data_IF_603444222107
#
_entry.id   IF_603444222107
#
_cell.length_a   1.000
_cell.length_b   1.000
_cell.length_c   1.000
_cell.angle_alpha   90.00
_cell.angle_beta   90.00
_cell.angle_gamma   90.00
#
_symmetry.space_group_name_H-M   'P 1'
#
loop_
_entity.id
_entity.type
_entity.pdbx_description
1 polymer ?
#
# COMPACT_ATOMS: atom_id res chain seq x y z
N UNK A 1 48.32 29.36 27.30
CA UNK A 1 49.00 29.34 28.23
C UNK A 1 47.59 29.68 29.60
N UNK A 2 48.14 29.08 30.48
CA UNK A 2 47.51 29.48 32.03
C UNK A 2 46.41 28.06 32.03
N UNK A 3 45.85 27.17 33.05
CA UNK A 3 46.77 26.53 34.05
C UNK A 3 45.55 26.62 34.95
N UNK A 4 45.41 24.66 35.24
CA UNK A 4 45.65 24.66 36.53
C UNK A 4 43.90 25.07 37.46
N UNK A 5 43.44 23.78 38.28
CA UNK A 5 43.44 22.36 38.49
C UNK A 5 42.58 21.88 39.65
N UNK A 6 42.43 20.46 40.07
CA UNK A 6 41.19 19.89 41.02
C UNK A 6 41.23 20.68 42.17
N UNK A 7 39.58 20.34 42.70
CA UNK A 7 39.55 20.38 43.85
C UNK A 7 38.60 19.54 44.15
N UNK A 8 38.47 17.65 44.78
CA UNK A 8 37.66 16.90 45.32
C UNK A 8 37.28 17.42 46.33
N UNK A 9 35.95 17.75 47.08
CA UNK A 9 35.47 17.56 48.26
C UNK A 9 34.30 16.83 48.73
N UNK A 10 34.26 15.75 49.96
CA UNK A 10 33.26 15.17 50.10
C UNK A 10 31.58 15.48 50.71
N UNK A 11 30.95 14.49 50.91
CA UNK A 11 30.02 14.18 51.66
C UNK A 11 29.09 15.03 51.96
N UNK A 12 27.82 14.78 51.80
CA UNK A 12 26.85 14.96 52.94
C UNK A 12 25.55 14.09 52.36
N UNK A 13 25.32 13.05 53.25
CA UNK A 13 24.10 12.22 53.36
C UNK A 13 22.75 13.39 53.90
N UNK A 14 21.82 13.36 53.39
CA UNK A 14 20.35 13.60 53.36
C UNK A 14 19.23 12.82 53.18
N UNK A 15 18.72 12.26 54.06
CA UNK A 15 17.83 11.43 53.80
C UNK A 15 16.66 12.48 54.75
N UNK A 16 15.63 12.30 52.93
CA UNK A 16 14.46 13.12 53.95
C UNK A 16 13.34 12.08 52.61
N UNK A 17 12.76 11.45 53.23
CA UNK A 17 11.26 10.54 52.05
C UNK A 17 10.21 11.71 52.08
N UNK A 18 9.53 11.70 51.43
CA UNK A 18 8.03 11.78 51.22
C UNK A 18 7.72 12.00 49.38
N UNK A 19 6.93 11.17 49.20
CA UNK A 19 5.69 10.69 48.56
C UNK A 19 5.94 11.54 47.19
N UNK A 20 6.38 10.93 45.85
CA UNK A 20 5.05 10.69 45.00
C UNK A 20 5.49 9.77 43.86
N UNK A 21 4.52 8.51 43.83
CA UNK A 21 4.57 7.85 42.44
C UNK A 21 4.16 8.01 41.30
N UNK A 22 4.71 8.83 40.44
CA UNK A 22 4.27 8.83 39.65
C UNK A 22 4.20 7.73 38.79
N UNK A 23 3.55 6.67 39.04
CA UNK A 23 3.41 5.91 37.62
C UNK A 23 3.68 6.10 36.62
N UNK A 24 4.71 6.08 36.02
CA UNK A 24 5.03 5.73 34.40
C UNK A 24 4.26 5.94 33.77
N UNK A 25 2.95 6.56 33.19
CA UNK A 25 2.21 6.16 31.71
C UNK A 25 3.11 5.43 30.78
N UNK A 26 2.68 4.26 30.74
CA UNK A 26 3.33 3.70 29.41
C UNK A 26 2.52 3.96 28.02
N UNK A 27 3.99 4.30 27.67
CA UNK A 27 3.05 4.87 26.25
C UNK A 27 2.24 4.17 25.53
N UNK A 28 0.71 4.39 25.43
CA UNK A 28 -0.01 4.63 24.89
C UNK A 28 0.46 3.84 23.26
N UNK A 29 0.11 2.57 23.13
CA UNK A 29 0.62 1.79 21.62
C UNK A 29 -0.59 2.11 21.05
N UNK A 30 -0.51 3.58 19.87
CA UNK A 30 -1.81 3.43 19.46
C UNK A 30 -2.68 2.58 18.68
N UNK A 31 -3.57 2.43 18.98
CA UNK A 31 -4.93 1.11 18.08
C UNK A 31 -4.75 1.27 17.04
N UNK A 32 -4.25 -0.21 16.39
CA UNK A 32 -4.43 -0.25 14.94
C UNK A 32 -6.02 -0.27 14.85
N UNK A 33 -6.10 0.64 14.08
CA UNK A 33 -7.52 0.35 13.62
C UNK A 33 -8.03 -0.94 13.14
N UNK A 34 -9.60 -0.92 13.79
CA UNK A 34 -10.53 -2.55 13.52
C UNK A 34 -10.85 -2.29 12.19
N UNK A 35 -10.78 -1.27 11.26
CA UNK A 35 -10.56 -1.58 9.46
C UNK A 35 -10.09 -0.58 9.03
N UNK A 36 -9.60 -0.48 8.13
CA UNK A 36 -9.11 0.68 7.08
C UNK A 36 -10.01 1.38 6.68
N UNK A 37 -10.50 2.72 6.60
CA UNK A 37 -11.11 3.35 5.59
C UNK A 37 -11.20 3.23 4.02
N UNK A 38 -12.17 2.73 3.42
CA UNK A 38 -12.51 2.90 1.98
C UNK A 38 -11.73 4.42 1.57
N UNK A 39 -11.40 4.27 0.33
CA UNK A 39 -11.76 5.46 -0.28
C UNK A 39 -13.33 6.10 -1.18
N UNK A 40 -12.61 7.33 -0.66
CA UNK A 40 -14.17 7.84 -0.80
C UNK A 40 -14.31 7.73 -2.69
N UNK A 41 -15.73 7.43 -2.90
CA UNK A 41 -15.91 7.52 -4.07
C UNK A 41 -15.88 8.53 -5.22
N UNK A 42 -16.30 9.32 -4.87
CA UNK A 42 -15.91 10.65 -5.52
C UNK A 42 -14.38 10.93 -5.89
N UNK A 43 -13.11 10.31 -5.35
CA UNK A 43 -12.10 10.29 -5.56
C UNK A 43 -11.79 8.92 -6.71
N UNK A 44 -12.51 7.63 -6.17
CA UNK A 44 -12.85 6.67 -6.92
C UNK A 44 -13.27 6.86 -8.12
N UNK A 45 -14.15 7.85 -8.53
CA UNK A 45 -14.63 8.74 -9.70
C UNK A 45 -13.79 9.51 -10.66
N UNK A 46 -13.19 10.33 -9.88
CA UNK A 46 -12.07 11.06 -10.44
C UNK A 46 -11.00 10.20 -11.05
N UNK A 47 -10.77 10.05 -10.35
CA UNK A 47 -9.45 8.11 -10.85
C UNK A 47 -9.70 7.48 -11.65
N UNK A 48 -11.28 7.01 -11.93
CA UNK A 48 -11.61 6.23 -12.92
C UNK A 48 -11.98 6.97 -14.39
N UNK A 49 -12.32 8.05 -14.43
CA UNK A 49 -12.82 9.14 -15.33
C UNK A 49 -10.93 9.53 -16.45
N UNK A 50 -10.07 8.92 -15.92
CA UNK A 50 -8.75 9.52 -16.27
C UNK A 50 -8.31 8.32 -17.08
N UNK A 51 -8.47 7.14 -16.92
CA UNK A 51 -8.58 5.54 -17.57
C UNK A 51 -9.06 5.64 -18.84
N UNK A 52 -8.19 5.17 -19.79
CA UNK A 52 -8.60 4.52 -20.94
C UNK A 52 -9.61 3.63 -20.89
N UNK A 53 -10.53 3.83 -22.08
CA UNK A 53 -11.62 3.19 -22.04
C UNK A 53 -11.05 1.14 -22.68
N UNK A 54 -11.14 0.10 -21.73
CA UNK A 54 -10.60 -0.42 -22.59
C UNK A 54 -11.15 -1.34 -23.97
N UNK A 55 -12.97 -0.75 -23.75
CA UNK A 55 -13.68 -0.95 -24.52
C UNK A 55 -14.60 0.21 -25.16
N UNK A 56 -14.65 0.26 -26.55
CA UNK A 56 -15.89 1.31 -26.72
C UNK A 56 -16.92 1.19 -25.79
N UNK A 57 -17.79 2.33 -25.49
CA UNK A 57 -18.73 2.69 -24.55
C UNK A 57 -19.29 1.67 -23.74
N UNK A 58 -17.97 1.15 -23.04
CA UNK A 58 -17.87 0.05 -21.89
C UNK A 58 -17.24 0.98 -20.66
N UNK A 59 -18.05 1.55 -19.34
CA UNK A 59 -17.59 1.59 -18.27
C UNK A 59 -17.02 0.65 -17.58
N UNK A 60 -15.79 1.77 -16.85
CA UNK A 60 -15.31 0.97 -15.74
C UNK A 60 -16.07 0.47 -14.68
N UNK A 61 -16.16 -0.43 -13.71
CA UNK A 61 -16.82 -1.17 -12.54
C UNK A 61 -15.95 -1.24 -11.88
N UNK A 62 -16.10 -0.46 -10.42
CA UNK A 62 -15.35 -0.76 -9.27
C UNK A 62 -15.98 -2.33 -8.64
N UNK A 63 -14.84 -3.64 -8.38
CA UNK A 63 -15.31 -4.85 -8.79
C UNK A 63 -14.35 -5.44 -6.70
N UNK A 64 -13.36 -4.34 -6.81
CA UNK A 64 -12.61 -5.01 -5.44
C UNK A 64 -11.78 -3.34 -5.00
N UNK A 65 -11.72 -3.07 -3.85
CA UNK A 65 -11.31 -2.54 -2.77
C UNK A 65 -10.53 -2.84 -1.66
N UNK A 66 -8.96 -2.32 -1.30
CA UNK A 66 -8.49 -2.52 -0.31
C UNK A 66 -7.36 -1.67 0.14
N UNK A 67 -6.52 -2.20 1.43
CA UNK A 67 -5.50 -1.12 1.65
C UNK A 67 -4.31 -2.05 2.60
N UNK A 68 -2.94 -0.98 2.76
CA UNK A 68 -1.95 -1.41 3.13
C UNK A 68 -2.38 -1.52 4.78
N UNK A 69 -1.95 -2.36 5.41
CA UNK A 69 -1.74 -2.71 6.82
C UNK A 69 -2.00 -1.45 8.05
N UNK A 70 -1.56 -0.33 7.62
CA UNK A 70 -1.42 0.76 8.19
C UNK A 70 -2.12 1.84 7.33
N UNK A 71 -3.29 1.26 6.49
CA UNK A 71 -4.19 2.09 5.57
C UNK A 71 -3.48 3.29 4.60
N UNK A 72 -2.39 3.37 4.83
CA UNK A 72 -1.45 4.63 3.99
C UNK A 72 -1.73 4.20 2.33
N UNK A 73 -1.32 2.51 1.90
CA UNK A 73 -1.60 2.35 0.00
C UNK A 73 -2.44 1.87 0.32
N UNK A 74 -4.47 2.81 -0.44
CA UNK A 74 -4.90 2.14 -0.77
C UNK A 74 -4.97 1.92 -2.23
N UNK A 75 -6.18 0.45 -2.31
CA UNK A 75 -5.95 -0.07 -3.90
C UNK A 75 -7.38 -0.68 -4.02
N UNK A 76 -7.83 -0.11 -5.86
CA UNK A 76 -9.12 0.06 -6.14
C UNK A 76 -9.52 -0.90 -7.46
N UNK A 77 -9.24 -2.02 -7.66
CA UNK A 77 -9.78 -3.06 -8.80
C UNK A 77 -10.97 -2.33 -9.22
N UNK A 78 -10.99 -1.89 -11.17
CA UNK A 78 -11.65 -1.84 -11.77
C UNK A 78 -11.74 -2.60 -12.87
N UNK A 79 -12.63 -3.12 -13.33
CA UNK A 79 -13.04 -4.28 -14.70
C UNK A 79 -13.86 -3.66 -15.26
N UNK A 80 -13.86 -3.54 -16.45
CA UNK A 80 -15.05 -3.23 -17.47
C UNK A 80 -16.56 -4.01 -17.12
N UNK A 81 -17.44 -3.15 -17.41
CA UNK A 81 -18.97 -3.82 -17.07
C UNK A 81 -19.08 -5.07 -17.74
N UNK A 82 -19.65 -6.62 -17.13
CA UNK A 82 -19.75 -7.52 -17.39
C UNK A 82 -18.20 -8.37 -18.05
N UNK A 83 -17.41 -7.99 -17.45
CA UNK A 83 -16.00 -8.32 -17.45
C UNK A 83 -16.41 -10.36 -16.88
N UNK A 84 -15.40 -11.08 -17.76
CA UNK A 84 -15.06 -12.37 -17.53
C UNK A 84 -13.70 -12.51 -17.04
N UNK A 85 -13.17 -13.72 -16.77
CA UNK A 85 -12.04 -13.90 -15.68
C UNK A 85 -11.41 -13.94 -16.53
N UNK A 86 -10.88 -12.93 -17.62
CA UNK A 86 -9.76 -12.53 -19.01
C UNK A 86 -10.26 -11.20 -19.36
N UNK A 87 -10.70 -10.72 -18.40
CA UNK A 87 -10.82 -9.27 -19.37
C UNK A 87 -10.00 -8.89 -18.47
N UNK A 88 -9.62 -7.15 -18.88
CA UNK A 88 -8.32 -6.33 -18.89
C UNK A 88 -8.91 -6.32 -17.30
N UNK A 89 -8.17 -5.63 -16.60
CA UNK A 89 -8.23 -5.17 -14.96
C UNK A 89 -7.48 -4.01 -14.88
N UNK A 90 -7.64 -2.76 -14.10
CA UNK A 90 -6.78 -2.34 -13.39
C UNK A 90 -7.14 -1.99 -11.77
N UNK A 91 -5.70 -2.00 -11.46
CA UNK A 91 -5.69 -1.73 -9.97
C UNK A 91 -5.33 -0.24 -9.77
N UNK A 92 -6.05 0.45 -8.89
CA UNK A 92 -5.50 2.05 -9.18
C UNK A 92 -5.30 1.96 -7.54
N UNK A 93 -4.14 2.68 -7.25
CA UNK A 93 -2.98 2.92 -6.50
C UNK A 93 -3.28 4.42 -5.75
N UNK A 94 -3.58 4.29 -4.55
CA UNK A 94 -3.54 6.24 -3.96
C UNK A 94 -2.94 5.80 -2.38
N UNK A 95 -2.23 7.18 -2.77
CA UNK A 95 -1.76 7.85 -1.50
C UNK A 95 -2.70 8.26 -0.26
N UNK A 96 -3.32 7.64 0.63
CA UNK A 96 -4.01 7.84 1.44
C UNK A 96 -5.54 7.81 0.56
N UNK A 97 -6.17 8.64 0.19
CA UNK A 97 -7.15 9.24 -0.45
C UNK A 97 -6.80 9.96 -2.07
N UNK A 98 -5.20 9.94 -2.26
CA UNK A 98 -4.98 10.91 -3.36
C UNK A 98 -4.54 9.52 -4.22
N UNK A 99 -5.51 9.76 -5.31
CA UNK A 99 -5.29 8.86 -6.31
C UNK A 99 -3.14 9.37 -7.50
N UNK A 100 -2.86 8.16 -7.06
CA UNK A 100 -1.20 8.39 -7.92
C UNK A 100 -0.88 7.48 -8.56
N UNK A 101 -1.63 6.29 -8.85
CA UNK A 101 -0.84 5.74 -10.01
C UNK A 101 -2.13 4.90 -10.80
N UNK A 102 -1.68 3.71 -11.79
CA UNK A 102 -2.11 2.45 -11.51
C UNK A 102 -1.11 1.45 -11.32
N UNK A 103 -1.24 0.41 -11.17
CA UNK A 103 -0.12 -1.16 -11.08
C UNK A 103 0.64 -0.99 -12.50
N UNK A 104 -0.18 -0.93 -13.93
CA UNK A 104 0.20 -0.64 -15.07
C UNK A 104 0.13 0.37 -15.96
N UNK A 105 0.73 0.65 -16.68
CA UNK A 105 0.14 1.61 -17.54
C UNK A 105 -1.13 1.61 -18.20
N UNK A 106 -0.98 0.08 -19.06
CA UNK A 106 -2.36 -0.85 -19.44
C UNK A 106 -3.08 -2.04 -18.84
N UNK A 107 -4.23 -2.13 -18.82
CA UNK A 107 -4.75 -3.14 -18.02
C UNK A 107 -4.44 -4.18 -18.60
N UNK A 108 -4.35 -4.90 -17.67
CA UNK A 108 -4.02 -6.32 -17.29
C UNK A 108 -5.10 -7.40 -16.99
N UNK A 109 -4.61 -8.92 -18.13
CA UNK A 109 -6.00 -9.92 -17.55
C UNK A 109 -5.53 -10.24 -16.30
N UNK A 110 -6.41 -10.68 -15.44
CA UNK A 110 -5.64 -12.27 -14.28
C UNK A 110 -4.63 -11.64 -13.61
N UNK A 111 -4.68 -10.17 -13.46
CA UNK A 111 -4.17 -9.40 -11.89
C UNK A 111 -5.39 -9.37 -10.86
N UNK A 112 -4.66 -9.75 -9.36
CA UNK A 112 -5.09 -9.40 -8.04
C UNK A 112 -4.39 -8.50 -7.59
N UNK A 113 -5.16 -8.21 -6.51
CA UNK A 113 -4.31 -7.92 -5.02
C UNK A 113 -4.33 -8.74 -4.42
N UNK A 114 -3.22 -9.67 -3.42
CA UNK A 114 -2.63 -10.61 -3.05
C UNK A 114 -2.84 -9.81 -1.07
N UNK A 115 -2.41 -8.60 -1.09
CA UNK A 115 -2.91 -8.39 0.19
C UNK A 115 -1.83 -7.68 0.65
N UNK A 116 -1.55 -7.19 1.91
CA UNK A 116 -0.46 -6.67 2.50
C UNK A 116 0.53 -7.06 3.53
N UNK A 117 1.30 -7.11 3.94
CA UNK A 117 2.54 -7.87 4.94
C UNK A 117 3.13 -6.17 5.05
N UNK A 118 3.18 -5.37 4.97
CA UNK A 118 3.95 -4.47 5.11
C UNK A 118 3.06 -3.00 5.36
N UNK A 119 3.00 -1.68 6.46
CA UNK A 119 3.13 -0.80 5.94
C UNK A 119 3.44 -0.08 4.52
N UNK A 120 2.35 0.44 4.29
CA UNK A 120 2.83 1.14 2.96
C UNK A 120 2.92 0.79 1.81
N UNK A 121 2.78 -0.75 1.73
CA UNK A 121 2.41 -1.81 0.93
C UNK A 121 1.41 -2.76 0.59
N UNK A 122 1.35 -3.04 -0.69
CA UNK A 122 0.83 -4.45 -1.53
C UNK A 122 1.56 -5.16 -1.86
N UNK A 123 0.95 -6.74 -1.98
CA UNK A 123 1.75 -7.48 -3.06
C UNK A 123 0.61 -7.47 -4.26
N UNK A 124 0.65 -7.47 -5.17
CA UNK A 124 -0.10 -7.99 -6.38
C UNK A 124 0.43 -9.38 -7.34
N UNK A 125 -0.52 -10.03 -7.26
CA UNK A 125 -0.62 -11.22 -8.20
C UNK A 125 -0.86 -10.81 -9.77
N UNK A 126 0.08 -10.96 -10.17
CA UNK A 126 -0.22 -11.29 -12.00
C UNK A 126 0.17 -12.80 -12.39
N UNK A 127 -0.65 -12.81 -13.72
CA UNK A 127 -0.81 -14.28 -14.09
C UNK A 127 -0.29 -14.05 -15.74
N UNK A 128 0.23 -15.07 -16.47
CA UNK A 128 -0.28 -14.99 -18.16
C UNK A 128 -0.15 -16.19 -18.52
N UNK A 129 -0.68 -16.29 -19.61
CA UNK A 129 -0.40 -17.79 -20.47
C UNK A 129 0.17 -18.01 -20.87
N UNK A 130 0.94 -19.20 -20.40
CA UNK A 130 2.14 -19.89 -21.04
C UNK A 130 1.70 -20.63 -22.37
N UNK A 131 2.59 -21.20 -23.44
CA UNK A 131 2.27 -21.81 -24.56
C UNK A 131 1.78 -23.41 -24.16
N UNK A 132 0.16 -23.35 -24.55
CA UNK A 132 -0.43 -24.75 -24.41
C UNK A 132 -1.86 -24.60 -23.06
N UNK A 133 -1.69 -23.20 -22.53
CA UNK A 133 -2.49 -23.04 -21.08
C UNK A 133 -4.16 -22.26 -22.00
N UNK A 134 -4.60 -22.96 -21.68
CA UNK A 134 -6.31 -22.92 -21.62
C UNK A 134 -6.81 -21.25 -21.19
N UNK A 135 -7.29 -20.44 -22.57
CA UNK A 135 -7.58 -19.34 -22.53
C UNK A 135 -7.49 -18.66 -21.28
N UNK A 136 -8.52 -19.24 -20.46
CA UNK A 136 -8.86 -18.87 -18.82
C UNK A 136 -8.10 -19.38 -17.52
N UNK A 137 -7.39 -20.24 -17.71
CA UNK A 137 -6.81 -20.55 -16.62
C UNK A 137 -5.26 -21.07 -17.10
N UNK A 138 -4.49 -19.42 -17.00
CA UNK A 138 -2.84 -19.36 -16.74
C UNK A 138 -2.48 -20.03 -15.88
N UNK A 139 -0.83 -20.29 -16.11
CA UNK A 139 -0.02 -21.43 -15.26
C UNK A 139 1.08 -19.89 -15.09
N UNK A 140 1.71 -19.50 -15.68
CA UNK A 140 2.64 -18.43 -15.52
C UNK A 140 2.02 -17.26 -13.93
N UNK A 141 3.06 -16.64 -13.50
CA UNK A 141 2.34 -16.34 -12.19
C UNK A 141 4.11 -15.66 -11.35
N UNK A 142 3.57 -14.18 -10.98
CA UNK A 142 4.30 -13.10 -10.39
C UNK A 142 3.99 -12.90 -9.34
N UNK A 143 4.16 -12.50 -8.40
CA UNK A 143 4.06 -11.67 -7.20
C UNK A 143 4.85 -10.68 -6.89
N UNK A 144 4.48 -9.22 -6.68
CA UNK A 144 5.21 -8.26 -7.12
C UNK A 144 4.81 -6.76 -6.20
N UNK A 145 5.21 -6.42 -5.24
CA UNK A 145 5.51 -5.73 -4.06
C UNK A 145 5.18 -4.58 -5.16
N UNK A 146 4.32 -3.53 -4.15
CA UNK A 146 3.91 -2.23 -4.73
C UNK A 146 4.14 -1.21 -3.30
N UNK A 147 4.74 0.15 -3.04
CA UNK A 147 4.97 0.77 -1.88
C UNK A 147 4.61 2.01 -2.23
N UNK A 148 4.34 2.74 -1.71
CA UNK A 148 4.28 4.14 -1.19
C UNK A 148 5.75 4.97 -1.61
N UNK A 149 6.13 5.91 -2.22
CA UNK A 149 7.50 6.63 -2.02
C UNK A 149 6.90 7.90 -1.64
N UNK A 150 7.83 8.85 -0.88
CA UNK A 150 8.40 10.04 -0.81
C UNK A 150 8.02 10.62 -1.63
N UNK A 151 7.14 11.94 -1.82
CA UNK A 151 6.33 12.85 -3.05
C UNK A 151 6.47 12.18 -4.60
N UNK A 152 6.84 11.01 -4.69
CA UNK A 152 5.79 10.36 -5.80
C UNK A 152 4.89 9.61 -5.59
N UNK A 153 4.42 9.11 -6.47
CA UNK A 153 2.77 8.28 -7.05
C UNK A 153 3.61 6.36 -6.19
N UNK A 154 3.01 6.22 -5.45
CA UNK A 154 3.10 4.39 -5.55
C UNK A 154 3.28 3.80 -6.94
N UNK A 155 4.34 2.82 -6.58
CA UNK A 155 4.88 2.28 -7.81
C UNK A 155 5.54 0.85 -7.10
N UNK A 156 5.97 -0.12 -8.13
CA UNK A 156 6.80 -1.18 -7.71
C UNK A 156 7.78 -1.35 -7.35
N UNK A 157 8.49 -1.96 -6.28
CA UNK A 157 9.68 -2.71 -5.63
C UNK A 157 10.24 -3.41 -6.05
N UNK A 158 9.65 -4.64 -6.89
CA UNK A 158 9.85 -5.79 -7.44
C UNK A 158 9.62 -6.08 -8.72
N UNK A 159 10.89 -6.48 -9.39
CA UNK A 159 10.40 -6.23 -11.26
C UNK A 159 9.32 -6.83 -11.76
N UNK A 160 8.27 -6.16 -12.53
CA UNK A 160 7.14 -6.47 -13.11
C UNK A 160 7.31 -7.55 -14.00
N UNK A 161 7.05 -8.73 -14.53
CA UNK A 161 6.98 -9.60 -15.61
C UNK A 161 7.24 -9.11 -17.05
N UNK A 162 8.05 -9.11 -18.19
CA UNK A 162 7.43 -8.41 -19.16
C UNK A 162 6.45 -9.37 -20.05
N UNK A 163 6.45 -10.44 -19.28
CA UNK A 163 5.03 -11.43 -20.14
C UNK A 163 3.94 -10.52 -20.28
N UNK A 164 3.80 -9.61 -18.69
CA UNK A 164 2.50 -8.73 -18.24
C UNK A 164 2.55 -7.49 -18.89
N UNK A 165 4.27 -6.55 -19.13
CA UNK A 165 3.67 -5.48 -19.86
C UNK A 165 4.06 -5.52 -21.37
N UNK A 166 3.27 -6.52 -22.13
CA UNK A 166 4.13 -6.41 -23.59
C UNK A 166 2.83 -6.27 -24.84
#
# INVERSE_FOLDING_TARGET
MIRKAAAALSLAFAATAAGAGTAGATPEVPATPESCPAVPADRVDDAVSRLPQAFPDVPWKVTGSGSSVDCALNWVQVDPDGATGSSPTHILLFDHFKYGSTATEDPEAFVNVAGSDAPGQITITFRWLNPGDPNANPTGRADVRYQLFPQSPPGPIDPIPPEVTG
#
